data_IF_617762101641
#
_entry.id   IF_617762101641
#
_cell.length_a   1.000
_cell.length_b   1.000
_cell.length_c   1.000
_cell.angle_alpha   90.00
_cell.angle_beta   90.00
_cell.angle_gamma   90.00
#
_symmetry.space_group_name_H-M   'P 1'
#
loop_
_entity.id
_entity.type
_entity.pdbx_description
1 polymer ?
#
# COMPACT_ATOMS: atom_id res chain seq x y z
N UNK A 1 2.47 -43.51 -49.66
CA UNK A 1 1.15 -42.77 -49.02
C UNK A 1 1.78 -41.27 -48.67
N UNK A 2 1.00 -40.17 -48.97
CA UNK A 2 1.36 -38.77 -48.35
C UNK A 2 0.85 -38.43 -47.36
N UNK A 3 1.35 -37.93 -46.48
CA UNK A 3 0.86 -36.67 -45.88
C UNK A 3 -0.11 -36.83 -44.56
N UNK A 4 -0.33 -36.77 -43.58
CA UNK A 4 0.12 -35.46 -42.69
C UNK A 4 -0.26 -36.08 -41.11
N UNK A 5 0.99 -35.52 -39.92
CA UNK A 5 1.13 -35.72 -38.64
C UNK A 5 0.18 -34.13 -38.40
N UNK A 6 0.03 -33.93 -37.13
CA UNK A 6 -0.53 -32.48 -37.06
C UNK A 6 -1.64 -31.84 -36.81
N UNK A 7 -2.53 -32.83 -35.86
CA UNK A 7 -3.47 -31.42 -35.22
C UNK A 7 -3.31 -31.42 -33.81
N UNK A 8 -2.69 -30.56 -33.76
CA UNK A 8 -1.82 -29.99 -32.47
C UNK A 8 -2.89 -28.68 -31.72
N UNK A 9 -3.32 -28.85 -30.54
CA UNK A 9 -3.26 -27.58 -29.38
C UNK A 9 -4.24 -26.55 -30.80
N UNK A 10 -5.44 -26.40 -30.65
CA UNK A 10 -6.08 -25.03 -31.00
C UNK A 10 -7.71 -25.10 -30.05
N UNK A 11 -7.49 -25.28 -29.04
CA UNK A 11 -8.81 -24.69 -28.22
C UNK A 11 -8.28 -24.64 -26.56
N UNK A 12 -7.17 -23.03 -26.36
CA UNK A 12 -7.09 -22.64 -25.39
C UNK A 12 -6.76 -21.33 -26.04
N UNK A 13 -7.30 -20.75 -26.56
CA UNK A 13 -7.40 -19.22 -27.16
C UNK A 13 -9.14 -18.64 -27.21
N UNK A 14 -9.70 -19.10 -25.92
CA UNK A 14 -10.79 -18.74 -25.81
C UNK A 14 -11.22 -18.61 -24.00
N UNK A 15 -9.89 -17.53 -23.05
CA UNK A 15 -10.21 -16.78 -22.23
C UNK A 15 -9.56 -15.98 -22.43
N UNK A 16 -10.21 -14.96 -23.18
CA UNK A 16 -9.90 -13.65 -23.00
C UNK A 16 -9.68 -12.81 -21.64
N UNK A 17 -8.96 -12.82 -20.94
CA UNK A 17 -9.04 -12.17 -19.86
C UNK A 17 -8.88 -10.69 -20.10
N UNK A 18 -9.83 -10.00 -19.58
CA UNK A 18 -10.11 -8.69 -20.19
C UNK A 18 -9.49 -7.99 -18.51
N UNK A 19 -8.12 -7.58 -19.67
CA UNK A 19 -6.86 -7.16 -18.50
C UNK A 19 -7.72 -5.57 -18.28
N UNK A 20 -8.62 -5.15 -17.53
CA UNK A 20 -8.71 -4.33 -17.24
C UNK A 20 -7.63 -2.93 -17.10
N UNK A 21 -7.09 -2.24 -18.39
CA UNK A 21 -6.10 -1.58 -18.56
C UNK A 21 -6.62 -0.27 -18.17
N UNK A 22 -5.85 0.33 -16.77
CA UNK A 22 -5.80 1.64 -17.16
C UNK A 22 -4.79 2.37 -17.70
N UNK A 23 -4.77 2.57 -19.02
CA UNK A 23 -4.06 3.52 -19.71
C UNK A 23 -4.07 4.67 -19.56
N UNK A 24 -3.23 5.36 -19.01
CA UNK A 24 -3.36 6.50 -18.85
C UNK A 24 -2.47 6.83 -20.07
N UNK A 25 -3.03 8.27 -20.71
CA UNK A 25 -2.43 8.64 -22.17
C UNK A 25 -1.58 9.56 -21.52
N UNK A 26 -0.24 8.53 -22.95
CA UNK A 26 0.77 9.64 -23.35
C UNK A 26 1.27 11.00 -22.41
N UNK A 27 2.02 9.87 -21.20
CA UNK A 27 3.11 11.49 -20.61
C UNK A 27 3.72 10.21 -19.52
N UNK A 28 4.90 9.99 -20.32
CA UNK A 28 6.15 8.83 -20.05
C UNK A 28 6.73 9.18 -19.35
N UNK A 29 6.62 10.37 -18.39
CA UNK A 29 7.43 10.60 -17.18
C UNK A 29 6.97 11.60 -15.98
N UNK A 30 5.41 11.37 -16.35
CA UNK A 30 4.84 12.11 -14.77
C UNK A 30 4.33 11.17 -13.61
N UNK A 31 5.03 11.40 -12.95
CA UNK A 31 4.89 10.76 -11.26
C UNK A 31 3.84 11.26 -10.64
N UNK A 32 2.57 10.82 -10.29
CA UNK A 32 1.64 11.02 -9.47
C UNK A 32 1.66 10.85 -8.51
N UNK A 33 1.50 12.12 -7.06
CA UNK A 33 2.01 11.10 -5.67
C UNK A 33 0.71 12.24 -5.04
N UNK A 34 0.06 11.04 -3.96
CA UNK A 34 -1.26 11.22 -2.85
C UNK A 34 -0.28 10.90 -1.89
N UNK A 35 -0.67 12.04 -0.48
CA UNK A 35 -0.06 11.90 0.64
C UNK A 35 -2.04 11.79 1.39
N UNK A 36 -1.67 10.83 2.64
CA UNK A 36 -2.32 10.40 3.36
C UNK A 36 -1.63 10.89 5.24
N UNK A 37 -2.79 12.01 5.80
CA UNK A 37 -2.38 11.60 7.06
C UNK A 37 -3.21 11.62 8.49
N UNK A 38 -2.84 10.92 9.62
CA UNK A 38 -4.11 11.16 10.13
C UNK A 38 -3.33 10.50 11.78
N UNK A 39 -4.25 11.13 12.98
CA UNK A 39 -4.24 11.12 13.94
C UNK A 39 -5.09 10.07 15.02
N UNK A 40 -4.26 9.96 16.08
CA UNK A 40 -5.70 9.25 16.81
C UNK A 40 -5.33 9.76 18.32
N UNK A 41 -5.38 8.81 19.77
CA UNK A 41 -4.78 9.44 20.84
C UNK A 41 -3.25 8.50 20.98
N UNK A 42 -2.83 7.81 20.11
CA UNK A 42 -1.66 7.18 20.48
C UNK A 42 -0.92 7.47 19.79
N UNK A 43 -1.16 7.68 18.37
CA UNK A 43 -0.61 7.38 16.87
C UNK A 43 -0.68 8.51 15.84
N UNK A 44 0.10 9.18 15.46
CA UNK A 44 0.30 9.91 13.80
C UNK A 44 0.65 9.36 12.92
N UNK A 45 0.19 9.22 11.69
CA UNK A 45 0.46 8.22 10.85
C UNK A 45 0.23 9.32 9.31
N UNK A 46 1.45 9.35 8.66
CA UNK A 46 1.65 9.56 7.63
C UNK A 46 1.98 8.16 5.78
N UNK A 47 1.13 8.60 5.27
CA UNK A 47 0.74 7.73 4.31
C UNK A 47 1.59 8.24 3.20
N UNK A 48 2.19 8.00 2.28
CA UNK A 48 2.82 8.34 0.45
C UNK A 48 2.59 7.28 -0.58
N UNK A 49 1.87 7.20 -1.31
CA UNK A 49 1.94 6.47 -2.34
C UNK A 49 2.33 7.45 -3.75
N UNK A 50 3.30 6.95 -4.29
CA UNK A 50 3.88 7.96 -5.73
C UNK A 50 3.23 6.76 -6.91
N UNK A 51 2.87 7.28 -7.93
CA UNK A 51 2.59 6.45 -9.46
C UNK A 51 3.71 6.97 -10.12
N UNK A 52 4.51 5.90 -10.28
CA UNK A 52 5.69 5.97 -11.41
C UNK A 52 5.02 5.07 -12.65
N UNK A 53 5.07 5.43 -13.87
CA UNK A 53 4.88 4.72 -14.76
C UNK A 53 3.32 3.64 -14.29
N UNK A 54 3.59 2.46 -14.52
CA UNK A 54 2.84 1.35 -13.68
C UNK A 54 2.85 1.17 -12.64
N UNK A 55 3.90 1.46 -12.27
CA UNK A 55 4.75 0.98 -10.80
C UNK A 55 4.22 1.83 -9.35
N UNK A 56 3.89 1.28 -8.24
CA UNK A 56 2.91 2.61 -7.15
C UNK A 56 4.33 1.53 -6.05
N UNK A 57 4.39 3.18 -5.64
CA UNK A 57 5.49 3.14 -4.56
C UNK A 57 5.10 3.76 -3.06
N UNK A 58 5.47 3.26 -2.14
CA UNK A 58 4.26 3.74 -0.64
C UNK A 58 5.45 3.77 0.38
N UNK A 59 5.38 4.62 0.87
CA UNK A 59 5.93 5.26 2.21
C UNK A 59 5.38 5.47 3.51
N UNK A 60 5.52 4.85 4.51
CA UNK A 60 4.97 4.89 5.44
C UNK A 60 5.45 5.83 6.95
N UNK A 61 4.98 6.88 7.05
CA UNK A 61 5.61 7.09 8.53
C UNK A 61 4.63 6.89 9.89
N UNK A 62 5.03 6.33 11.07
CA UNK A 62 4.36 6.02 12.06
C UNK A 62 5.03 6.77 13.67
N UNK A 63 4.39 7.34 14.13
CA UNK A 63 4.93 8.13 15.41
C UNK A 63 3.94 8.04 16.85
N UNK A 64 4.80 7.14 17.71
CA UNK A 64 3.55 6.89 19.00
C UNK A 64 4.11 8.18 20.02
N UNK A 65 2.88 8.76 19.77
CA UNK A 65 2.82 9.87 20.70
C UNK A 65 2.63 10.08 22.42
N UNK A 66 2.57 8.28 22.98
CA UNK A 66 2.94 8.63 24.40
C UNK A 66 4.29 8.92 25.10
N UNK A 67 4.38 8.39 25.76
CA UNK A 67 5.83 8.92 27.03
C UNK A 67 6.79 7.76 26.34
N UNK A 68 8.02 7.47 26.14
CA UNK A 68 8.84 7.00 25.11
C UNK A 68 8.94 5.11 26.19
N UNK A 69 8.23 3.91 25.69
CA UNK A 69 8.50 3.24 26.39
C UNK A 69 9.27 1.91 25.70
N UNK A 70 9.98 1.66 26.74
CA UNK A 70 11.01 0.63 26.31
C UNK A 70 10.67 -1.07 25.62
N UNK A 71 9.48 -0.97 26.27
CA UNK A 71 9.19 -2.50 25.74
C UNK A 71 8.17 -2.27 24.33
N UNK A 72 7.52 -1.38 24.17
CA UNK A 72 6.87 -0.88 23.01
C UNK A 72 8.14 -0.76 21.61
N UNK A 73 9.44 -0.35 22.15
CA UNK A 73 10.01 0.00 20.97
C UNK A 73 11.17 -1.40 20.86
N UNK A 74 11.26 -2.31 21.70
CA UNK A 74 11.30 -3.22 21.19
C UNK A 74 10.31 -4.64 20.68
N UNK A 75 8.81 -4.50 20.81
CA UNK A 75 7.86 -5.28 20.40
C UNK A 75 7.82 -5.26 19.06
N UNK A 76 8.12 -6.10 18.35
CA UNK A 76 7.52 -5.75 17.11
C UNK A 76 5.85 -5.39 16.79
N UNK A 77 5.69 -4.61 16.31
CA UNK A 77 4.32 -4.36 15.94
C UNK A 77 4.11 -4.46 14.42
N UNK A 78 2.64 -4.24 13.97
CA UNK A 78 2.35 -4.43 12.83
C UNK A 78 1.69 -3.42 12.43
N UNK A 79 1.38 -2.72 11.27
CA UNK A 79 0.34 -2.20 10.81
C UNK A 79 -0.62 -2.41 9.44
N UNK A 80 -1.80 -2.67 9.41
CA UNK A 80 -2.83 -2.71 8.35
C UNK A 80 -3.22 -1.74 7.68
N UNK A 81 -2.99 -1.41 6.29
CA UNK A 81 -3.41 -0.65 5.53
C UNK A 81 -5.10 -0.97 4.72
N UNK A 82 -6.27 -0.54 5.09
CA UNK A 82 -7.57 -0.48 4.49
C UNK A 82 -7.94 0.61 3.61
N UNK A 83 -8.56 0.32 2.79
CA UNK A 83 -9.17 1.45 2.07
C UNK A 83 -11.57 1.07 2.17
N UNK A 84 -11.81 1.68 1.13
CA UNK A 84 -13.65 1.01 0.68
C UNK A 84 -13.45 -0.25 0.05
N UNK A 85 -12.77 -0.28 -0.21
CA UNK A 85 -12.65 -1.47 -1.32
C UNK A 85 -11.77 -2.53 -1.03
N UNK A 86 -11.19 -2.50 -0.03
CA UNK A 86 -10.39 -3.81 0.47
C UNK A 86 -8.89 -3.32 1.60
N UNK A 87 -7.80 -4.17 1.35
CA UNK A 87 -6.05 -4.21 2.19
C UNK A 87 -5.25 -4.03 1.06
N UNK A 88 -4.22 -2.92 1.14
CA UNK A 88 -3.75 -2.32 0.65
C UNK A 88 -2.07 -2.93 0.82
N UNK A 89 -1.86 -3.08 1.96
CA UNK A 89 -0.83 -4.23 2.77
C UNK A 89 -0.29 -4.06 3.80
N UNK A 90 0.44 -4.73 4.42
CA UNK A 90 0.88 -4.56 5.70
C UNK A 90 2.43 -4.61 6.44
N UNK A 91 2.82 -4.30 7.22
CA UNK A 91 4.19 -4.75 7.36
C UNK A 91 4.49 -4.50 9.48
N UNK A 92 5.29 -5.30 9.17
CA UNK A 92 6.05 -5.16 10.98
C UNK A 92 6.81 -3.99 11.08
N UNK A 93 7.05 -3.61 12.24
CA UNK A 93 7.60 -2.06 12.06
C UNK A 93 8.35 -2.39 13.93
N UNK A 94 8.99 -1.82 14.29
CA UNK A 94 9.84 -1.36 15.13
C UNK A 94 9.73 0.18 15.63
N UNK A 95 9.94 0.53 16.52
CA UNK A 95 9.70 2.37 17.09
C UNK A 95 11.49 2.68 17.03
N UNK A 96 11.78 3.52 16.26
CA UNK A 96 13.25 3.84 17.08
C UNK A 96 13.35 4.99 18.42
N UNK A 97 14.38 5.42 19.34
CA UNK A 97 14.60 5.90 20.35
C UNK A 97 13.64 7.21 20.34
N UNK A 98 13.05 7.92 19.17
CA UNK A 98 12.17 9.22 19.37
C UNK A 98 10.90 8.57 18.92
N UNK A 99 10.34 7.18 19.41
CA UNK A 99 8.87 6.75 19.06
C UNK A 99 8.36 6.77 17.55
N UNK A 100 9.13 6.83 16.36
CA UNK A 100 9.16 6.47 15.19
C UNK A 100 9.69 5.71 14.54
N UNK A 101 9.07 5.28 13.96
CA UNK A 101 8.86 4.30 12.33
C UNK A 101 8.55 4.68 11.02
N UNK A 102 9.82 4.63 10.20
CA UNK A 102 9.86 5.39 8.69
C UNK A 102 10.46 3.89 7.96
N UNK A 103 9.09 3.84 7.22
CA UNK A 103 9.29 3.23 6.16
C UNK A 103 10.22 2.94 5.11
N UNK A 104 10.94 2.36 4.43
CA UNK A 104 11.75 2.55 3.37
C UNK A 104 10.39 2.73 2.04
N UNK A 105 10.89 2.97 1.22
CA UNK A 105 9.99 3.12 -0.31
C UNK A 105 9.93 1.54 -0.59
N UNK A 106 9.20 1.31 -0.79
CA UNK A 106 8.76 -0.20 -1.24
C UNK A 106 7.48 -0.42 -2.44
N UNK A 107 7.67 -0.88 -3.57
CA UNK A 107 6.94 -0.98 -4.86
C UNK A 107 5.80 -2.13 -4.38
N UNK A 108 4.80 -1.76 -4.34
CA UNK A 108 3.27 -3.20 -4.89
C UNK A 108 2.92 -3.08 -5.65
N UNK A 109 3.78 -4.34 -6.25
CA UNK A 109 2.33 -4.88 -7.56
C UNK A 109 1.36 -5.48 -7.62
N UNK A 110 0.24 -5.17 -8.64
CA UNK A 110 -1.08 -5.43 -8.47
C UNK A 110 -2.18 -4.74 -7.08
N UNK A 111 -1.31 -3.43 -6.45
CA UNK A 111 -1.88 -2.68 -5.54
C UNK A 111 -2.56 -1.53 -6.35
N UNK A 112 -3.82 -0.86 -5.68
CA UNK A 112 -4.70 -0.03 -6.56
C UNK A 112 -3.78 1.52 -6.34
N UNK A 113 -3.85 2.55 -7.29
CA UNK A 113 -3.01 3.51 -6.58
C UNK A 113 -4.69 4.39 -6.18
N UNK A 114 -4.50 4.65 -5.52
CA UNK A 114 -5.91 5.64 -4.11
C UNK A 114 -5.57 6.87 -4.66
N UNK A 115 -6.06 7.65 -5.68
CA UNK A 115 -6.10 8.86 -6.24
C UNK A 115 -7.29 9.40 -6.10
N UNK A 116 -8.32 8.72 -5.94
CA UNK A 116 -9.63 8.95 -5.68
C UNK A 116 -10.18 8.99 -4.31
N UNK A 117 -9.19 8.19 -3.62
CA UNK A 117 -9.91 7.87 -2.40
C UNK A 117 -9.78 9.25 -1.20
N UNK A 118 -10.75 9.75 -0.78
CA UNK A 118 -10.41 11.27 0.41
C UNK A 118 -9.60 10.36 1.67
N UNK A 119 -9.96 9.54 2.35
CA UNK A 119 -8.89 8.84 3.33
C UNK A 119 -9.14 7.09 3.20
N UNK A 120 -7.71 6.85 4.11
CA UNK A 120 -7.51 5.06 3.81
C UNK A 120 -7.53 4.76 6.04
N UNK A 121 -7.67 3.43 6.00
CA UNK A 121 -7.59 3.59 7.77
C UNK A 121 -6.22 2.59 7.96
N UNK A 122 -5.94 3.40 8.91
CA UNK A 122 -4.43 2.20 9.32
C UNK A 122 -4.77 1.45 10.86
N UNK A 123 -4.76 0.36 10.15
CA UNK A 123 -4.73 -0.63 11.95
C UNK A 123 -3.63 -1.10 12.37
N UNK A 124 -3.11 -0.26 13.55
CA UNK A 124 -1.93 -0.90 14.51
C UNK A 124 -2.04 -1.58 15.55
N UNK A 125 -1.85 -2.92 15.33
CA UNK A 125 -1.00 -3.61 15.93
C UNK A 125 0.17 -3.38 17.06
N UNK A 126 -0.83 -3.28 18.55
CA UNK A 126 0.56 -3.40 19.46
C UNK A 126 0.37 -3.61 20.66
N UNK A 127 0.82 -4.17 21.49
CA UNK A 127 0.72 -4.56 22.72
C UNK A 127 -0.34 -5.17 23.15
N UNK A 128 -0.89 -5.79 22.48
CA UNK A 128 -2.03 -6.94 22.91
C UNK A 128 -3.20 -5.67 22.12
N UNK A 129 -3.32 -4.86 21.93
CA UNK A 129 -3.88 -3.90 21.37
C UNK A 129 -4.30 -3.47 19.98
N UNK A 130 -5.36 -3.20 19.29
CA UNK A 130 -5.25 -2.41 18.22
C UNK A 130 -6.04 -0.78 18.80
N UNK A 131 -5.08 -0.06 17.49
CA UNK A 131 -5.42 1.39 17.31
C UNK A 131 -5.84 1.42 15.86
N UNK A 132 -7.10 2.11 15.36
CA UNK A 132 -7.49 2.89 14.09
C UNK A 132 -7.24 4.12 14.03
N UNK A 133 -6.41 4.26 13.20
CA UNK A 133 -6.67 5.68 12.08
C UNK A 133 -7.08 5.89 11.75
N UNK A 134 -7.56 6.85 11.24
CA UNK A 134 -7.79 7.48 9.78
C UNK A 134 -7.30 8.42 9.86
N UNK A 135 -6.89 8.43 8.33
CA UNK A 135 -5.81 9.21 7.78
C UNK A 135 -6.87 9.91 6.54
N UNK A 136 -6.70 11.19 6.18
CA UNK A 136 -7.12 12.08 5.42
C UNK A 136 -6.64 11.99 3.97
N UNK A 137 -7.00 12.64 3.08
CA UNK A 137 -5.83 12.80 1.52
C UNK A 137 -5.45 14.15 2.35
N UNK A 138 -4.86 14.49 2.02
CA UNK A 138 -4.05 16.24 2.15
C UNK A 138 -3.22 16.34 0.96
N UNK A 139 -3.52 17.41 0.18
CA UNK A 139 -3.34 17.76 -1.17
C UNK A 139 -1.89 18.72 -1.05
N UNK A 140 -1.09 18.47 -1.79
CA UNK A 140 -0.01 19.16 -2.18
C UNK A 140 -0.02 20.26 -2.74
#
# INVERSE_FOLDING_TARGET
>A
MKKAFIIFCLLFLFNSTVLVHGEIENHIFQSKTVSFKGVDNNWEVSHKMTLVGTDILFETTIKYKGTYDKDLAKSPSRYLIKYSHGIIGSEAFLLNKSNEFHSKKRECGGCEFLDKENEVFYEIYWKDKISTVILKRVDQ
#
